data_IF_329913754985
#
_entry.id   IF_329913754985
#
_cell.length_a   1.000
_cell.length_b   1.000
_cell.length_c   1.000
_cell.angle_alpha   90.00
_cell.angle_beta   90.00
_cell.angle_gamma   90.00
#
_symmetry.space_group_name_H-M   'P 1'
#
loop_
_entity.id
_entity.type
_entity.pdbx_description
1 polymer ?
#
# COMPACT_ATOMS: atom_id res chain seq x y z
N UNK A 1 29.67 20.90 73.03
CA UNK A 1 29.47 21.95 73.14
C UNK A 1 28.41 22.04 71.65
N UNK A 2 27.59 23.11 71.22
CA UNK A 2 27.02 23.34 69.78
C UNK A 2 27.57 24.43 68.81
N UNK A 3 27.39 23.98 67.74
CA UNK A 3 27.04 25.06 66.56
C UNK A 3 28.56 25.48 65.60
N UNK A 4 28.28 25.55 64.55
CA UNK A 4 26.90 26.02 63.83
C UNK A 4 27.85 25.71 62.18
N UNK A 5 26.96 25.56 61.03
CA UNK A 5 25.92 26.14 60.39
C UNK A 5 27.44 25.87 58.69
N UNK A 6 26.28 25.67 57.69
CA UNK A 6 26.49 25.74 56.18
C UNK A 6 26.94 26.75 55.56
N UNK A 7 28.00 26.02 54.65
CA UNK A 7 28.45 27.29 53.33
C UNK A 7 28.11 26.41 52.52
N UNK A 8 27.45 26.61 51.52
CA UNK A 8 27.61 26.34 49.84
C UNK A 8 28.52 26.84 49.19
N UNK A 9 28.84 25.88 48.13
CA UNK A 9 29.59 26.13 46.69
C UNK A 9 28.87 25.53 45.66
N UNK A 10 28.69 26.61 44.51
CA UNK A 10 28.09 25.90 43.29
C UNK A 10 29.10 24.88 42.36
N UNK A 11 28.21 23.96 42.47
CA UNK A 11 28.60 22.73 41.03
C UNK A 11 28.61 24.04 39.64
N UNK A 12 29.68 23.66 39.11
CA UNK A 12 29.90 24.49 37.33
C UNK A 12 29.49 22.67 36.65
N UNK A 13 28.00 23.34 36.17
CA UNK A 13 27.81 21.98 34.88
C UNK A 13 27.88 22.75 33.86
N UNK A 14 28.26 22.12 32.76
CA UNK A 14 28.74 22.61 31.50
C UNK A 14 27.93 21.28 30.93
N UNK A 15 26.52 21.46 30.10
CA UNK A 15 26.41 20.73 28.98
C UNK A 15 26.77 20.63 28.11
N UNK A 16 27.36 19.60 26.96
CA UNK A 16 28.08 19.52 26.28
C UNK A 16 27.14 18.11 25.53
N UNK A 17 26.08 18.29 24.77
CA UNK A 17 25.37 17.10 24.09
C UNK A 17 25.63 17.76 22.55
N UNK A 18 25.80 17.06 21.73
CA UNK A 18 25.89 16.92 20.27
C UNK A 18 24.71 16.93 19.63
N UNK A 19 24.05 17.44 18.46
CA UNK A 19 22.79 16.95 17.80
C UNK A 19 22.88 15.92 17.60
N UNK A 20 22.18 14.98 17.52
CA UNK A 20 21.41 13.75 16.55
C UNK A 20 21.06 14.73 15.41
N UNK A 21 21.05 14.16 14.14
CA UNK A 21 20.85 14.29 12.66
C UNK A 21 19.85 13.48 12.55
N UNK A 22 18.54 14.17 12.06
CA UNK A 22 17.27 13.56 11.60
C UNK A 22 17.30 13.44 10.09
N UNK A 23 17.12 12.71 9.24
CA UNK A 23 16.60 12.17 8.02
C UNK A 23 15.28 13.09 7.76
N UNK A 24 15.73 14.33 6.75
CA UNK A 24 14.30 14.82 6.12
C UNK A 24 13.63 14.13 5.15
N UNK A 25 13.24 13.40 5.03
CA UNK A 25 12.15 12.89 4.37
C UNK A 25 10.73 13.31 4.13
N UNK A 26 10.65 14.56 2.93
CA UNK A 26 9.59 15.20 2.49
C UNK A 26 8.14 14.23 2.57
N UNK A 27 6.99 14.44 2.90
CA UNK A 27 6.13 14.10 3.65
C UNK A 27 4.92 15.10 2.84
N UNK A 28 4.20 14.61 2.01
CA UNK A 28 3.62 15.44 0.88
C UNK A 28 1.92 15.43 2.14
N UNK A 29 1.84 15.87 2.88
CA UNK A 29 0.43 15.73 3.33
C UNK A 29 -0.72 17.04 3.30
N UNK A 30 -1.88 17.15 2.31
CA UNK A 30 -2.99 17.46 1.92
C UNK A 30 -3.00 18.94 3.12
N UNK A 31 -2.76 20.18 2.80
CA UNK A 31 -3.12 21.11 4.06
C UNK A 31 -4.63 21.62 3.85
N UNK A 32 -5.77 20.54 4.11
CA UNK A 32 -7.36 21.10 4.24
C UNK A 32 -7.84 20.24 5.57
N UNK A 33 -7.87 21.37 6.63
CA UNK A 33 -8.73 21.07 8.00
C UNK A 33 -8.58 21.56 9.00
N UNK A 34 -8.49 22.74 8.76
CA UNK A 34 -8.51 23.52 10.39
C UNK A 34 -9.22 25.06 10.30
N UNK A 35 -10.89 24.92 10.35
CA UNK A 35 -11.35 25.81 10.00
C UNK A 35 -12.64 25.18 10.63
N UNK A 36 -12.83 24.92 12.12
CA UNK A 36 -13.96 25.46 12.85
C UNK A 36 -13.75 25.78 13.70
N UNK A 37 -13.75 27.19 13.99
CA UNK A 37 -13.43 28.49 14.67
C UNK A 37 -14.36 29.83 14.58
N UNK A 38 -15.57 29.69 14.16
CA UNK A 38 -16.43 30.78 15.15
C UNK A 38 -17.67 30.37 14.97
N UNK A 39 -18.74 29.46 15.86
CA UNK A 39 -20.09 30.14 16.10
C UNK A 39 -20.41 30.43 17.16
N UNK A 40 -21.21 31.30 17.78
CA UNK A 40 -22.47 31.76 18.77
C UNK A 40 -22.03 30.99 20.21
N UNK A 41 -21.67 32.17 21.16
CA UNK A 41 -22.18 32.27 22.60
C UNK A 41 -23.50 32.17 22.46
N UNK A 42 -24.20 30.93 23.00
CA UNK A 42 -25.46 30.91 23.66
C UNK A 42 -25.07 29.89 25.13
N UNK A 43 -25.54 30.87 26.08
CA UNK A 43 -25.14 30.73 27.64
C UNK A 43 -26.35 29.23 27.92
N UNK A 44 -26.06 27.77 28.03
CA UNK A 44 -27.60 26.84 28.99
C UNK A 44 -26.53 26.18 30.14
N UNK A 45 -26.95 26.35 30.63
CA UNK A 45 -25.95 25.65 32.21
C UNK A 45 -26.03 24.20 32.22
N UNK A 46 -25.08 23.17 31.98
CA UNK A 46 -24.42 21.90 32.03
C UNK A 46 -25.52 21.34 33.81
N UNK A 47 -26.31 20.21 33.63
CA UNK A 47 -26.37 19.43 34.72
C UNK A 47 -25.60 18.45 34.74
N UNK A 48 -24.88 18.08 35.89
CA UNK A 48 -23.76 17.33 36.19
C UNK A 48 -24.42 15.28 35.56
N UNK A 49 -24.37 14.93 34.92
CA UNK A 49 -24.41 13.24 34.93
C UNK A 49 -24.01 12.36 35.68
N UNK A 50 -24.14 12.23 36.84
CA UNK A 50 -23.22 11.26 37.57
C UNK A 50 -23.22 10.07 37.46
N UNK A 51 -22.26 9.35 36.71
CA UNK A 51 -21.95 7.71 36.98
C UNK A 51 -21.49 7.29 37.31
N UNK A 52 -22.12 6.70 38.65
CA UNK A 52 -21.96 5.73 39.32
C UNK A 52 -21.84 4.30 38.89
N UNK A 53 -20.34 3.79 39.27
CA UNK A 53 -19.79 2.43 38.85
C UNK A 53 -20.16 1.40 39.99
N UNK A 54 -21.02 0.73 40.36
CA UNK A 54 -20.88 -0.37 41.64
C UNK A 54 -19.37 -0.85 41.91
N UNK A 55 -18.85 -0.66 42.97
CA UNK A 55 -17.45 -1.49 43.31
C UNK A 55 -18.21 -3.01 44.38
N UNK A 56 -18.06 -4.30 43.55
CA UNK A 56 -18.94 -5.81 44.19
C UNK A 56 -16.72 -5.92 45.48
N UNK A 57 -17.46 -5.47 46.60
CA UNK A 57 -16.54 -6.10 47.68
C UNK A 57 -17.25 -7.48 47.74
N UNK A 58 -16.41 -8.54 47.90
CA UNK A 58 -16.66 -9.54 48.37
C UNK A 58 -15.68 -10.08 50.00
N UNK A 59 -16.18 -10.19 50.39
CA UNK A 59 -15.46 -10.36 52.15
C UNK A 59 -14.59 -12.05 52.11
N UNK A 60 -13.22 -11.74 52.64
CA UNK A 60 -12.21 -12.67 52.53
C UNK A 60 -12.38 -13.39 54.00
N UNK A 61 -12.47 -14.84 54.61
CA UNK A 61 -12.42 -15.20 55.65
C UNK A 61 -10.98 -16.20 55.52
N UNK A 62 -9.93 -16.21 56.18
CA UNK A 62 -8.77 -17.11 56.27
C UNK A 62 -8.67 -18.12 57.16
N UNK A 63 -7.96 -19.20 56.82
CA UNK A 63 -7.34 -19.76 57.73
C UNK A 63 -6.06 -20.37 56.21
N UNK A 64 -4.73 -20.10 56.47
CA UNK A 64 -3.68 -20.75 57.40
C UNK A 64 -3.43 -22.15 57.02
N UNK A 65 -2.14 -22.66 56.97
CA UNK A 65 -1.24 -22.67 57.37
C UNK A 65 0.02 -22.62 56.02
N UNK A 66 1.42 -22.28 56.50
CA UNK A 66 2.83 -21.99 57.07
C UNK A 66 3.66 -22.36 56.48
N UNK A 67 4.92 -21.49 56.76
CA UNK A 67 6.32 -21.49 56.50
C UNK A 67 6.99 -21.01 55.30
N UNK A 68 7.48 -19.85 55.26
CA UNK A 68 8.54 -19.39 55.89
C UNK A 68 9.18 -19.06 55.50
N UNK A 69 9.86 -18.02 54.63
CA UNK A 69 10.16 -16.88 54.65
C UNK A 69 11.89 -16.86 55.43
N UNK A 70 12.66 -15.77 54.84
CA UNK A 70 13.72 -15.60 55.46
C UNK A 70 14.56 -15.85 55.15
N UNK A 71 15.75 -14.59 54.36
CA UNK A 71 15.56 -13.23 54.15
C UNK A 71 16.83 -12.89 53.41
N UNK A 72 17.21 -11.48 52.95
CA UNK A 72 18.10 -11.29 52.11
C UNK A 72 19.09 -10.61 52.91
N UNK A 73 20.10 -10.75 52.72
CA UNK A 73 21.69 -10.10 53.04
C UNK A 73 22.36 -9.69 51.68
N UNK A 74 22.80 -8.01 52.01
CA UNK A 74 23.27 -7.13 50.63
C UNK A 74 24.52 -7.50 51.26
N UNK A 75 25.50 -7.72 49.67
CA UNK A 75 26.96 -7.84 50.02
C UNK A 75 27.38 -7.11 48.30
N UNK A 76 28.12 -6.11 48.42
CA UNK A 76 29.09 -6.05 46.92
C UNK A 76 29.51 -7.03 46.75
N UNK A 77 30.46 -7.08 45.51
CA UNK A 77 30.88 -8.16 44.47
C UNK A 77 32.02 -8.73 44.49
N UNK A 78 32.48 -10.25 44.72
CA UNK A 78 33.82 -10.18 44.37
C UNK A 78 34.45 -10.54 42.93
N UNK A 79 35.38 -10.44 42.89
CA UNK A 79 36.31 -10.83 41.47
C UNK A 79 36.41 -11.91 41.38
N UNK A 80 36.39 -13.18 40.14
CA UNK A 80 35.92 -14.05 39.84
C UNK A 80 37.22 -15.03 40.00
N UNK A 81 37.16 -15.99 40.28
CA UNK A 81 38.21 -17.42 40.54
C UNK A 81 37.95 -17.58 38.76
N UNK A 82 39.41 -18.44 38.60
CA UNK A 82 39.52 -18.83 37.19
C UNK A 82 39.04 -19.81 36.56
N UNK A 83 38.56 -19.73 35.06
CA UNK A 83 38.40 -20.77 34.61
C UNK A 83 38.05 -22.61 34.72
N UNK A 84 36.98 -22.63 34.00
CA UNK A 84 36.73 -23.49 34.16
C UNK A 84 35.53 -23.91 32.61
N UNK A 85 36.09 -24.44 32.18
CA UNK A 85 35.92 -24.62 30.16
C UNK A 85 34.57 -24.98 30.67
N UNK A 86 33.35 -24.52 29.81
CA UNK A 86 32.32 -24.80 29.30
C UNK A 86 32.41 -25.54 28.38
N UNK A 87 31.87 -26.95 27.96
CA UNK A 87 31.72 -27.62 26.79
C UNK A 87 30.44 -26.75 26.32
N UNK A 88 30.63 -26.42 25.39
CA UNK A 88 29.19 -26.01 24.32
C UNK A 88 28.27 -27.66 23.87
N UNK A 89 27.18 -27.65 24.43
CA UNK A 89 26.63 -28.31 24.36
C UNK A 89 25.67 -27.82 22.96
N UNK A 90 25.97 -28.75 21.91
CA UNK A 90 25.66 -27.78 20.45
C UNK A 90 23.67 -28.01 20.28
N UNK A 91 23.55 -27.42 20.39
CA UNK A 91 22.04 -27.02 20.59
C UNK A 91 21.53 -27.84 18.86
N UNK A 92 19.64 -28.33 19.18
CA UNK A 92 19.62 -28.92 17.87
C UNK A 92 18.92 -27.91 16.82
N UNK A 93 19.67 -28.39 16.19
CA UNK A 93 19.22 -27.57 14.52
C UNK A 93 17.93 -27.58 14.22
N UNK A 94 17.35 -26.49 13.81
CA UNK A 94 16.07 -25.92 13.41
C UNK A 94 15.73 -27.16 11.79
N UNK A 95 14.58 -27.59 12.12
CA UNK A 95 14.02 -28.60 11.02
C UNK A 95 14.15 -28.23 9.97
N UNK A 96 15.08 -28.63 8.96
CA UNK A 96 15.55 -27.98 7.62
C UNK A 96 14.16 -27.90 6.74
N UNK A 97 14.46 -27.23 6.18
CA UNK A 97 12.95 -26.15 5.34
C UNK A 97 12.93 -27.78 4.07
N UNK A 98 12.66 -29.09 4.38
CA UNK A 98 12.24 -29.58 3.34
C UNK A 98 11.34 -29.60 1.86
N UNK A 99 11.66 -29.41 0.87
CA UNK A 99 10.42 -29.07 0.08
C UNK A 99 10.28 -30.48 -0.78
N UNK A 100 9.03 -31.04 -0.93
CA UNK A 100 8.56 -31.89 -1.75
C UNK A 100 8.11 -31.59 -3.31
N UNK A 101 9.31 -32.28 -3.94
CA UNK A 101 9.34 -31.48 -6.05
C UNK A 101 8.20 -33.10 -6.13
N UNK A 102 6.81 -32.65 -6.67
CA UNK A 102 6.19 -34.08 -7.31
C UNK A 102 6.88 -34.18 -8.51
N UNK A 103 6.69 -35.45 -8.97
CA UNK A 103 7.74 -36.69 -9.89
C UNK A 103 6.43 -36.58 -11.20
N UNK A 104 6.74 -36.95 -11.86
CA UNK A 104 5.79 -37.74 -13.56
C UNK A 104 4.82 -38.12 -13.17
N UNK A 105 3.24 -38.35 -13.52
CA UNK A 105 2.68 -39.42 -12.83
C UNK A 105 2.91 -40.96 -12.67
N UNK A 106 2.82 -41.52 -11.35
CA UNK A 106 3.58 -43.01 -11.52
C UNK A 106 4.74 -42.90 -10.57
N UNK A 107 5.62 -42.06 -11.22
CA UNK A 107 7.27 -41.92 -10.10
C UNK A 107 6.92 -41.65 -8.85
N UNK A 108 7.81 -41.81 -8.14
CA UNK A 108 7.83 -41.56 -6.67
C UNK A 108 8.44 -39.86 -6.39
N UNK A 109 7.69 -39.43 -5.54
CA UNK A 109 7.70 -38.14 -5.25
C UNK A 109 9.51 -37.41 -4.54
N UNK A 110 10.17 -36.70 -5.49
CA UNK A 110 11.31 -36.07 -4.52
C UNK A 110 11.35 -35.59 -3.40
N UNK A 111 12.44 -35.85 -2.45
CA UNK A 111 12.50 -34.80 -2.12
C UNK A 111 13.44 -34.10 -1.29
N UNK A 112 13.58 -32.61 -1.75
CA UNK A 112 15.17 -31.84 -2.26
C UNK A 112 15.21 -31.50 -0.82
N UNK A 113 17.09 -31.69 -0.52
CA UNK A 113 17.43 -31.29 -0.05
C UNK A 113 17.77 -29.89 0.48
N UNK A 114 18.02 -29.03 1.25
CA UNK A 114 18.32 -27.36 1.76
C UNK A 114 18.97 -27.13 0.19
N UNK A 115 20.41 -27.90 0.32
CA UNK A 115 21.22 -27.50 -0.95
C UNK A 115 20.67 -27.52 -2.50
N UNK A 116 20.09 -28.31 -2.66
CA UNK A 116 19.47 -28.49 -4.03
C UNK A 116 18.76 -27.89 -4.34
N UNK A 117 18.01 -26.95 -3.01
CA UNK A 117 16.84 -25.53 -3.52
C UNK A 117 17.53 -24.66 -3.56
N UNK A 118 18.85 -24.50 -2.86
CA UNK A 118 19.25 -23.13 -3.10
C UNK A 118 20.29 -23.06 -4.17
N UNK A 119 20.46 -24.53 -4.70
CA UNK A 119 21.39 -24.45 -5.88
C UNK A 119 20.15 -24.68 -7.29
N UNK A 120 18.81 -24.67 -7.15
CA UNK A 120 18.43 -24.53 -8.43
C UNK A 120 18.27 -23.05 -8.67
N UNK A 121 18.10 -23.23 -10.24
CA UNK A 121 18.41 -21.95 -11.26
C UNK A 121 17.15 -20.96 -10.53
N UNK A 122 16.81 -19.84 -10.39
CA UNK A 122 15.65 -18.84 -10.28
C UNK A 122 15.29 -18.31 -11.24
N UNK A 123 14.12 -18.92 -12.07
CA UNK A 123 13.40 -18.27 -13.15
C UNK A 123 13.88 -16.32 -12.86
N UNK A 124 14.72 -16.01 -13.91
CA UNK A 124 14.26 -14.74 -14.05
C UNK A 124 13.46 -14.02 -14.57
N UNK A 125 13.84 -12.49 -14.30
CA UNK A 125 12.08 -12.11 -15.14
C UNK A 125 12.41 -12.09 -16.56
N UNK A 126 11.46 -12.05 -17.39
CA UNK A 126 11.32 -11.75 -18.59
C UNK A 126 11.12 -10.50 -19.57
N UNK A 127 11.41 -10.59 -21.00
CA UNK A 127 10.64 -8.99 -21.47
C UNK A 127 9.16 -9.19 -21.14
N UNK A 128 8.21 -9.94 -21.11
CA UNK A 128 6.91 -10.76 -21.03
C UNK A 128 6.13 -9.83 -19.35
N UNK A 129 7.23 -9.79 -18.89
CA UNK A 129 7.11 -9.65 -17.24
C UNK A 129 7.05 -8.15 -17.30
N UNK A 130 7.94 -7.83 -17.84
CA UNK A 130 8.50 -5.79 -18.02
C UNK A 130 7.73 -5.10 -18.47
N UNK A 131 6.66 -5.53 -20.18
CA UNK A 131 5.62 -5.13 -20.61
C UNK A 131 4.23 -5.31 -19.50
N UNK A 132 4.43 -6.49 -19.33
CA UNK A 132 3.03 -6.85 -18.43
C UNK A 132 2.89 -5.61 -16.92
N UNK A 133 4.39 -5.38 -16.45
CA UNK A 133 4.10 -4.38 -15.12
C UNK A 133 4.40 -3.30 -15.96
N UNK A 134 4.74 -2.91 -17.02
CA UNK A 134 4.34 -1.14 -17.30
C UNK A 134 3.58 -1.12 -18.11
N UNK A 135 2.25 -2.17 -18.41
CA UNK A 135 1.06 -2.16 -18.94
C UNK A 135 -0.13 -1.95 -17.65
N UNK A 136 0.35 -2.80 -16.53
CA UNK A 136 -0.35 -2.68 -15.34
C UNK A 136 -0.38 -1.42 -14.43
N UNK A 137 0.36 -1.01 -14.50
CA UNK A 137 0.88 0.16 -14.06
C UNK A 137 -0.01 1.71 -14.66
N UNK A 138 0.28 1.86 -16.03
CA UNK A 138 -0.57 2.43 -16.51
C UNK A 138 -2.50 2.34 -16.73
N UNK A 139 -3.08 0.89 -16.65
CA UNK A 139 -4.17 0.71 -15.73
C UNK A 139 -4.69 0.98 -14.60
N UNK A 140 -3.81 0.60 -14.15
CA UNK A 140 -4.06 1.32 -12.17
C UNK A 140 -3.72 2.65 -12.21
N UNK A 141 -3.09 3.33 -13.39
CA UNK A 141 -2.80 4.87 -13.01
C UNK A 141 -4.62 6.00 -13.38
N UNK A 142 -5.09 4.87 -14.23
CA UNK A 142 -6.49 5.57 -14.68
C UNK A 142 -7.46 5.16 -14.04
N UNK A 143 -7.92 3.71 -13.25
CA UNK A 143 -8.50 3.72 -12.21
C UNK A 143 -8.45 4.67 -10.76
N UNK A 144 -7.11 5.51 -10.41
CA UNK A 144 -6.67 6.71 -9.68
C UNK A 144 -7.77 8.05 -10.20
N UNK A 145 -8.28 7.84 -11.97
CA UNK A 145 -8.62 8.81 -12.20
C UNK A 145 -9.97 9.16 -12.13
N UNK A 146 -10.42 7.80 -11.92
CA UNK A 146 -11.80 7.40 -12.20
C UNK A 146 -12.35 7.44 -10.37
N UNK A 147 -11.59 7.20 -9.56
CA UNK A 147 -11.61 7.54 -7.98
C UNK A 147 -11.63 8.55 -7.57
N UNK A 148 -10.64 9.80 -7.57
CA UNK A 148 -10.54 10.92 -7.92
C UNK A 148 -11.99 11.75 -8.33
N UNK A 149 -12.61 11.13 -8.98
CA UNK A 149 -14.20 12.13 -9.36
C UNK A 149 -15.04 11.72 -8.60
N UNK A 150 -15.23 10.40 -7.67
CA UNK A 150 -16.27 10.09 -6.96
C UNK A 150 -15.89 11.06 -5.56
N UNK A 151 -15.08 12.02 -5.08
CA UNK A 151 -14.98 12.70 -4.15
C UNK A 151 -16.00 14.05 -4.65
N UNK A 152 -16.57 14.53 -6.06
CA UNK A 152 -17.14 15.51 -6.51
C UNK A 152 -18.59 14.94 -7.10
N UNK A 153 -18.24 14.25 -7.16
CA UNK A 153 -19.40 13.70 -8.41
C UNK A 153 -20.05 12.54 -7.35
N UNK A 154 -20.52 12.43 -6.72
CA UNK A 154 -21.58 11.59 -5.67
C UNK A 154 -21.60 12.32 -4.61
N UNK A 155 -22.45 11.92 -4.28
CA UNK A 155 -23.57 12.03 -2.50
C UNK A 155 -23.62 10.40 -2.22
N UNK A 156 -23.28 9.53 -2.67
CA UNK A 156 -23.63 8.10 -2.02
C UNK A 156 -21.80 7.63 -1.13
N UNK A 157 -22.45 7.49 0.01
CA UNK A 157 -21.13 7.17 0.98
C UNK A 157 -20.85 5.76 0.72
N UNK A 158 -21.75 5.06 0.43
CA UNK A 158 -20.94 3.35 -0.10
C UNK A 158 -19.97 3.58 -1.57
N UNK A 159 -20.73 4.28 -2.77
CA UNK A 159 -19.34 4.26 -3.55
C UNK A 159 -18.35 5.14 -3.23
N UNK A 160 -18.04 6.50 -2.25
CA UNK A 160 -17.60 7.13 -1.68
C UNK A 160 -16.19 5.75 -1.06
N UNK A 161 -16.78 5.46 0.20
CA UNK A 161 -15.95 4.06 0.11
C UNK A 161 -15.54 3.26 -0.34
N UNK A 162 -16.13 2.66 -1.43
CA UNK A 162 -15.56 2.33 -2.73
C UNK A 162 -14.40 2.31 -3.19
N UNK A 163 -14.77 3.95 -3.94
CA UNK A 163 -13.54 4.05 -4.60
C UNK A 163 -12.06 4.78 -3.76
N UNK A 164 -12.64 4.99 -1.92
CA UNK A 164 -10.97 4.98 -1.64
C UNK A 164 -10.20 3.68 -0.72
N UNK A 165 -11.44 2.73 -1.16
CA UNK A 165 -10.57 1.32 -0.94
C UNK A 165 -9.96 0.90 -2.27
N UNK A 166 -10.33 0.98 -3.10
CA UNK A 166 -9.43 0.82 -4.89
C UNK A 166 -8.26 1.69 -4.43
N UNK A 167 -8.82 3.27 -4.09
CA UNK A 167 -7.19 3.79 -3.94
C UNK A 167 -6.24 3.87 -3.16
N UNK A 168 -6.32 3.39 -2.33
CA UNK A 168 -5.17 2.81 -1.20
C UNK A 168 -4.98 1.45 -1.69
N UNK A 169 -5.39 0.41 -2.37
CA UNK A 169 -4.77 -0.57 -2.66
C UNK A 169 -4.31 -0.30 -3.79
N UNK A 170 -4.47 0.40 -5.36
CA UNK A 170 -3.88 0.73 -6.66
C UNK A 170 -3.02 1.40 -6.41
N UNK A 171 -2.72 1.89 -5.32
CA UNK A 171 -1.68 2.92 -4.78
C UNK A 171 -0.46 2.02 -4.16
N UNK A 172 -0.55 0.76 -3.44
CA UNK A 172 0.65 -0.21 -3.13
C UNK A 172 1.03 -0.69 -4.61
N UNK A 173 -0.16 -1.16 -5.10
CA UNK A 173 0.31 -1.94 -5.91
C UNK A 173 1.11 -1.09 -7.27
N UNK A 174 0.56 -0.12 -7.42
CA UNK A 174 1.45 0.81 -8.43
C UNK A 174 2.94 1.15 -7.45
N UNK A 175 3.38 1.55 -6.71
CA UNK A 175 4.39 1.41 -5.48
C UNK A 175 5.36 0.14 -5.72
N UNK A 176 4.49 -1.33 -6.03
CA UNK A 176 5.28 -1.93 -6.08
C UNK A 176 5.67 -2.30 -7.50
N UNK A 177 5.12 -2.23 -8.73
CA UNK A 177 5.21 -2.14 -9.87
C UNK A 177 6.38 -1.55 -10.62
N UNK A 178 6.34 0.03 -9.76
CA UNK A 178 7.76 1.04 -10.03
C UNK A 178 8.61 0.35 -9.49
N UNK A 179 8.64 -0.10 -7.95
CA UNK A 179 9.86 -0.53 -7.35
C UNK A 179 10.69 -2.21 -8.72
N UNK A 180 9.56 -2.99 -8.41
CA UNK A 180 9.77 -3.98 -9.28
C UNK A 180 10.76 -3.72 -11.12
N UNK A 181 10.15 -3.07 -11.58
CA UNK A 181 10.96 -2.15 -12.60
C UNK A 181 11.95 -1.50 -12.08
N UNK A 182 12.47 -0.88 -11.42
CA UNK A 182 13.27 -0.20 -11.00
C UNK A 182 14.25 -0.82 -10.09
N UNK A 183 14.42 -2.10 -9.71
CA UNK A 183 15.32 -3.13 -8.96
C UNK A 183 15.76 -3.79 -10.33
N UNK A 184 15.39 -3.79 -11.15
CA UNK A 184 15.85 -5.06 -12.10
C UNK A 184 16.13 -3.75 -13.39
N UNK A 185 16.49 -2.81 -13.09
CA UNK A 185 17.27 -1.38 -14.33
C UNK A 185 15.93 -0.99 -15.45
N UNK A 186 14.72 -1.77 -15.70
CA UNK A 186 14.05 -1.60 -16.42
C UNK A 186 13.47 -0.09 -16.44
N UNK A 187 13.02 0.16 -17.59
CA UNK A 187 12.41 1.74 -17.73
C UNK A 187 11.08 1.74 -17.09
N UNK A 188 10.36 2.69 -16.35
CA UNK A 188 9.53 3.09 -15.63
C UNK A 188 8.86 3.95 -16.18
N UNK A 189 7.35 3.84 -17.12
CA UNK A 189 6.63 4.69 -17.59
C UNK A 189 6.40 6.13 -17.00
N UNK A 190 6.25 7.17 -17.75
CA UNK A 190 5.95 8.00 -16.90
C UNK A 190 4.27 8.46 -16.91
N UNK A 191 3.89 8.29 -15.85
CA UNK A 191 2.07 8.59 -15.64
C UNK A 191 1.82 10.15 -16.36
N UNK A 192 0.76 9.97 -17.41
CA UNK A 192 0.80 11.17 -17.88
C UNK A 192 -0.68 11.12 -17.35
N UNK A 193 -1.11 11.42 -15.89
CA UNK A 193 -2.68 11.47 -15.51
C UNK A 193 -3.22 12.36 -16.10
N UNK A 194 -4.15 12.48 -17.10
CA UNK A 194 -4.80 13.34 -18.04
C UNK A 194 -6.51 13.90 -16.81
N UNK A 195 -6.45 14.53 -16.31
CA UNK A 195 -7.63 15.23 -15.65
C UNK A 195 -8.58 16.09 -16.49
N UNK A 196 -9.65 14.90 -16.68
CA UNK A 196 -10.46 15.61 -17.64
C UNK A 196 -11.68 16.56 -17.00
N UNK A 197 -11.52 17.06 -15.74
CA UNK A 197 -11.97 17.30 -14.81
C UNK A 197 -12.11 18.89 -14.63
N UNK A 198 -11.11 19.63 -15.05
CA UNK A 198 -10.84 21.02 -15.13
C UNK A 198 -10.45 21.48 -16.26
N UNK A 199 -11.02 22.02 -17.17
CA UNK A 199 -10.75 22.67 -18.26
C UNK A 199 -9.62 24.00 -18.05
N UNK A 200 -8.71 23.49 -17.56
CA UNK A 200 -6.80 24.54 -18.13
C UNK A 200 -6.81 24.28 -18.73
N UNK A 201 -6.74 24.19 -20.10
CA UNK A 201 -5.76 23.74 -21.28
C UNK A 201 -4.70 24.45 -21.13
N UNK A 202 -3.60 24.61 -19.63
CA UNK A 202 -2.22 24.91 -19.53
C UNK A 202 -1.40 24.55 -20.54
N UNK A 203 -1.42 24.70 -21.89
CA UNK A 203 -0.51 25.12 -22.85
C UNK A 203 -0.11 26.16 -22.95
N UNK A 204 0.64 27.12 -22.17
CA UNK A 204 1.04 28.16 -21.68
C UNK A 204 2.64 28.20 -22.30
N UNK A 205 3.16 28.33 -23.34
CA UNK A 205 4.47 28.72 -23.33
C UNK A 205 5.51 27.67 -24.14
N UNK A 206 5.75 27.49 -25.74
CA UNK A 206 6.13 27.64 -26.16
C UNK A 206 6.11 28.36 -27.62
N UNK A 207 6.92 29.71 -27.72
CA UNK A 207 7.34 30.51 -28.55
C UNK A 207 7.90 29.63 -29.50
N UNK A 208 7.31 29.97 -31.05
CA UNK A 208 8.16 30.10 -32.03
C UNK A 208 8.40 29.17 -33.21
N UNK A 209 7.39 29.16 -34.00
CA UNK A 209 7.49 28.53 -35.25
C UNK A 209 6.34 29.46 -35.93
N UNK A 210 6.29 30.15 -36.90
CA UNK A 210 4.93 30.38 -37.51
C UNK A 210 4.60 29.80 -39.08
N UNK A 211 3.58 29.26 -39.62
CA UNK A 211 3.17 28.57 -40.89
C UNK A 211 2.14 29.71 -40.73
N UNK A 212 1.83 29.44 -42.38
CA UNK A 212 0.39 30.85 -43.00
C UNK A 212 -0.74 30.28 -42.90
N UNK A 213 -1.94 31.10 -42.76
CA UNK A 213 -3.34 30.49 -42.81
C UNK A 213 -4.11 29.70 -44.36
N UNK A 214 -4.41 28.80 -44.16
CA UNK A 214 -5.07 27.79 -45.24
C UNK A 214 -6.10 26.90 -44.97
N UNK A 215 -7.00 27.42 -44.94
CA UNK A 215 -8.63 26.78 -44.92
C UNK A 215 -8.96 25.52 -43.66
N UNK A 216 -10.09 25.92 -43.62
CA UNK A 216 -10.79 24.53 -43.26
C UNK A 216 -11.23 23.19 -44.04
N UNK A 217 -11.46 22.38 -42.95
CA UNK A 217 -11.98 20.86 -44.09
C UNK A 217 -12.23 19.92 -43.09
N UNK A 218 -13.52 19.88 -42.39
CA UNK A 218 -13.52 18.56 -41.66
C UNK A 218 -12.98 17.12 -41.95
N UNK A 219 -13.15 16.21 -40.24
CA UNK A 219 -13.21 14.93 -40.54
C UNK A 219 -12.02 14.30 -40.90
N UNK A 220 -11.25 13.63 -40.04
CA UNK A 220 -10.32 12.68 -40.39
C UNK A 220 -9.11 12.55 -39.19
N UNK A 221 -9.42 11.37 -38.79
CA UNK A 221 -8.07 10.71 -37.70
C UNK A 221 -7.41 11.37 -36.41
N UNK A 222 -7.31 10.34 -35.74
CA UNK A 222 -6.40 10.26 -34.68
C UNK A 222 -5.92 8.77 -34.95
N UNK A 223 -5.52 8.52 -35.99
CA UNK A 223 -4.88 7.44 -36.13
C UNK A 223 -3.49 6.95 -34.90
N UNK A 224 -3.96 6.35 -33.84
CA UNK A 224 -2.84 5.90 -33.16
C UNK A 224 -1.51 5.78 -33.11
N UNK A 225 -0.47 6.46 -32.85
CA UNK A 225 0.56 6.17 -33.51
C UNK A 225 1.13 4.72 -33.70
N UNK A 226 1.27 4.44 -34.84
CA UNK A 226 2.74 3.33 -35.08
C UNK A 226 3.84 3.48 -34.74
N UNK A 227 3.91 3.44 -33.30
CA UNK A 227 5.34 3.34 -32.63
C UNK A 227 5.61 2.06 -33.45
N UNK A 228 6.40 2.22 -34.09
CA UNK A 228 7.52 0.78 -34.96
C UNK A 228 8.01 -0.04 -33.73
N UNK A 229 7.55 -1.24 -33.96
CA UNK A 229 8.26 -2.50 -33.92
C UNK A 229 8.82 -3.00 -32.14
N UNK A 230 7.69 -2.38 -30.88
CA UNK A 230 7.51 -3.28 -29.94
C UNK A 230 6.29 -3.83 -29.15
N UNK A 231 5.71 -5.03 -29.48
CA UNK A 231 4.40 -5.40 -28.98
C UNK A 231 3.93 -4.79 -27.94
N UNK A 232 3.14 -3.80 -27.93
CA UNK A 232 2.39 -3.72 -26.82
C UNK A 232 1.42 -4.20 -26.34
N UNK A 233 1.33 -4.79 -25.24
CA UNK A 233 -0.22 -6.14 -24.57
C UNK A 233 -1.04 -5.59 -24.80
N UNK A 234 -1.99 -5.86 -25.40
CA UNK A 234 -3.37 -5.11 -25.35
C UNK A 234 -3.69 -4.63 -23.60
N UNK A 235 -4.08 -3.77 -23.55
CA UNK A 235 -4.55 -2.73 -22.69
C UNK A 235 -5.77 -2.72 -22.17
N UNK A 236 -6.53 -4.12 -21.90
CA UNK A 236 -8.19 -4.59 -21.78
C UNK A 236 -8.51 -3.67 -20.72
N UNK A 237 -10.22 -3.34 -20.84
CA UNK A 237 -10.91 -2.95 -20.19
C UNK A 237 -10.52 -1.03 -19.52
N UNK A 238 -9.80 -0.77 -20.20
CA UNK A 238 -9.50 0.67 -20.27
C UNK A 238 -10.46 1.35 -20.77
N UNK A 239 -10.81 2.83 -20.10
CA UNK A 239 -11.94 3.55 -21.08
C UNK A 239 -11.34 4.12 -21.55
N UNK A 240 -12.40 4.66 -22.82
CA UNK A 240 -11.39 5.38 -24.03
C UNK A 240 -11.68 6.93 -23.15
N UNK A 241 -11.27 8.01 -23.48
CA UNK A 241 -11.39 9.53 -23.32
C UNK A 241 -12.80 9.88 -22.94
N UNK A 242 -13.69 9.37 -24.26
CA UNK A 242 -15.12 9.86 -24.68
C UNK A 242 -15.70 9.31 -23.29
N UNK A 243 -15.71 7.84 -22.47
CA UNK A 243 -15.97 7.15 -21.69
C UNK A 243 -15.63 7.85 -20.29
N UNK A 244 -14.28 8.28 -20.39
CA UNK A 244 -13.76 9.09 -19.14
C UNK A 244 -14.46 10.47 -18.82
N UNK A 245 -14.52 11.33 -20.20
CA UNK A 245 -15.20 12.50 -20.26
C UNK A 245 -16.69 12.26 -19.53
N UNK A 246 -17.20 11.33 -20.36
CA UNK A 246 -19.00 10.77 -20.07
C UNK A 246 -18.84 10.62 -18.59
N UNK A 247 -18.13 9.33 -17.99
CA UNK A 247 -18.39 9.32 -16.44
C UNK A 247 -17.81 10.96 -15.88
N UNK A 248 -16.54 11.94 -16.08
CA UNK A 248 -16.53 12.95 -15.82
C UNK A 248 -17.50 14.09 -15.21
N UNK A 249 -18.73 14.06 -16.73
CA UNK A 249 -19.55 14.91 -16.34
C UNK A 249 -21.00 14.39 -16.25
N UNK A 250 -21.04 13.03 -15.31
CA UNK A 250 -21.97 12.66 -14.79
C UNK A 250 -21.96 13.07 -13.21
N UNK A 251 -23.23 12.76 -12.46
CA UNK A 251 -23.52 13.31 -11.52
C UNK A 251 -24.39 12.46 -10.84
N UNK A 252 -23.88 12.23 -9.13
CA UNK A 252 -25.15 11.09 -8.57
C UNK A 252 -25.11 9.85 -9.07
N UNK A 253 -26.70 9.33 -8.91
CA UNK A 253 -27.58 8.33 -9.80
C UNK A 253 -26.75 7.92 -11.39
N UNK A 254 -26.41 8.57 -11.79
CA UNK A 254 -25.91 8.74 -13.41
C UNK A 254 -24.16 7.95 -13.10
N UNK A 255 -23.44 9.21 -12.31
CA UNK A 255 -22.16 8.76 -12.14
C UNK A 255 -22.17 7.34 -11.66
N UNK A 256 -23.02 7.15 -10.04
CA UNK A 256 -22.78 5.50 -9.40
C UNK A 256 -22.90 4.81 -10.65
N UNK A 257 -23.86 4.74 -11.16
CA UNK A 257 -23.62 3.53 -12.71
C UNK A 257 -23.03 3.45 -13.32
N UNK A 258 -22.28 4.60 -13.75
CA UNK A 258 -21.16 4.70 -14.77
C UNK A 258 -20.17 4.19 -14.04
N UNK A 259 -19.81 4.89 -13.15
CA UNK A 259 -18.30 4.65 -12.17
C UNK A 259 -18.71 2.43 -11.97
N UNK A 260 -19.81 2.31 -11.50
CA UNK A 260 -19.57 0.46 -11.33
C UNK A 260 -19.61 -0.03 -12.64
N UNK A 261 -20.08 0.25 -13.65
CA UNK A 261 -19.82 -0.19 -14.89
C UNK A 261 -18.58 -0.25 -15.72
N UNK A 262 -18.07 0.62 -15.23
CA UNK A 262 -16.69 1.04 -16.21
C UNK A 262 -15.63 0.43 -15.13
N UNK A 263 -15.80 0.67 -13.79
CA UNK A 263 -14.77 -0.22 -13.16
C UNK A 263 -14.77 -1.27 -13.07
N UNK A 264 -15.58 -1.92 -13.32
CA UNK A 264 -16.45 -3.78 -13.35
C UNK A 264 -15.24 -4.25 -14.33
N UNK A 265 -15.80 -3.28 -15.80
CA UNK A 265 -14.92 -3.37 -16.69
C UNK A 265 -13.24 -3.49 -16.61
N UNK A 266 -13.12 -2.52 -16.35
CA UNK A 266 -11.58 -2.17 -15.83
C UNK A 266 -10.91 -2.92 -15.02
N UNK A 267 -11.10 -3.55 -14.26
CA UNK A 267 -10.85 -4.82 -13.26
C UNK A 267 -11.01 -5.88 -13.88
N UNK A 268 -11.94 -6.40 -15.12
CA UNK A 268 -12.01 -7.40 -15.71
C UNK A 268 -10.69 -7.93 -17.12
N UNK A 269 -10.50 -5.83 -16.88
CA UNK A 269 -9.02 -5.98 -17.99
C UNK A 269 -8.12 -6.59 -17.44
N UNK A 270 -7.94 -6.02 -15.92
CA UNK A 270 -6.38 -6.18 -15.38
C UNK A 270 -6.54 -8.08 -14.86
N UNK A 271 -7.45 -8.73 -14.98
CA UNK A 271 -7.60 -10.17 -14.61
C UNK A 271 -6.89 -10.76 -15.91
N UNK A 272 -7.63 -9.90 -16.69
CA UNK A 272 -7.15 -10.83 -18.37
C UNK A 272 -6.12 -10.55 -18.34
N UNK A 273 -5.30 -9.39 -18.65
CA UNK A 273 -3.98 -9.21 -18.61
C UNK A 273 -2.91 -9.95 -17.51
N UNK A 274 -3.11 -10.59 -16.29
CA UNK A 274 -3.14 -11.69 -15.65
C UNK A 274 -2.85 -12.75 -16.36
N UNK A 275 -4.08 -13.12 -17.40
CA UNK A 275 -4.42 -14.42 -17.83
C UNK A 275 -3.97 -14.50 -18.91
N UNK A 276 -3.64 -13.12 -19.30
CA UNK A 276 -2.40 -13.33 -20.67
C UNK A 276 -0.82 -13.66 -20.39
N UNK A 277 -0.43 -12.86 -19.21
CA UNK A 277 0.99 -12.84 -18.59
C UNK A 277 0.98 -14.21 -18.22
N UNK A 278 -0.13 -15.12 -17.45
CA UNK A 278 0.08 -16.61 -17.13
C UNK A 278 0.45 -17.85 -18.29
N UNK A 279 -0.26 -16.68 -19.04
CA UNK A 279 -0.53 -17.80 -20.66
C UNK A 279 0.46 -17.85 -21.06
N UNK A 280 1.79 -16.93 -21.65
CA UNK A 280 2.55 -16.76 -21.97
C UNK A 280 3.39 -17.97 -21.41
N UNK A 281 4.75 -18.41 -22.40
CA UNK A 281 6.08 -19.73 -22.06
C UNK A 281 6.97 -18.83 -21.39
N UNK A 282 7.12 -19.20 -19.87
CA UNK A 282 8.39 -18.53 -19.29
C UNK A 282 8.24 -17.18 -18.79
N UNK A 283 6.96 -16.35 -19.05
CA UNK A 283 6.65 -15.53 -17.77
C UNK A 283 5.96 -15.81 -16.76
N UNK A 284 5.65 -14.62 -15.83
CA UNK A 284 5.32 -14.97 -14.79
C UNK A 284 6.03 -16.08 -13.61
N UNK A 285 7.15 -16.49 -14.22
CA UNK A 285 7.93 -17.51 -13.30
C UNK A 285 8.54 -17.10 -11.90
N UNK A 286 9.22 -15.61 -12.13
CA UNK A 286 9.84 -15.28 -10.92
C UNK A 286 8.58 -15.00 -9.97
N UNK A 287 9.52 -15.22 -8.68
CA UNK A 287 8.37 -15.23 -7.35
C UNK A 287 7.90 -13.31 -7.22
N UNK A 288 8.46 -13.32 -7.49
CA UNK A 288 7.80 -11.03 -7.13
C UNK A 288 6.51 -10.99 -7.69
N UNK A 289 6.71 -11.10 -9.54
CA UNK A 289 6.07 -10.99 -10.34
C UNK A 289 4.83 -12.20 -9.93
N UNK A 290 4.91 -13.41 -9.79
CA UNK A 290 4.20 -14.92 -9.32
C UNK A 290 2.97 -14.19 -8.88
N UNK A 291 3.88 -13.58 -7.46
CA UNK A 291 3.13 -13.30 -6.16
C UNK A 291 2.45 -11.63 -6.49
N UNK A 292 2.71 -11.13 -7.35
CA UNK A 292 1.84 -9.74 -7.87
C UNK A 292 0.81 -10.40 -8.33
N UNK A 293 0.70 -11.13 -9.52
CA UNK A 293 -0.10 -11.26 -10.33
C UNK A 293 -1.09 -12.13 -9.71
N UNK A 294 -0.85 -13.02 -8.56
CA UNK A 294 -2.31 -13.96 -7.80
C UNK A 294 -2.72 -12.85 -6.54
N UNK A 295 -1.77 -10.99 -6.19
CA UNK A 295 -2.55 -10.68 -5.19
C UNK A 295 -3.58 -9.38 -6.31
N UNK A 296 -2.81 -9.44 -7.20
CA UNK A 296 -3.86 -8.46 -8.48
C UNK A 296 -5.44 -9.51 -8.98
N UNK A 297 -5.12 -10.40 -9.35
CA UNK A 297 -6.15 -11.64 -9.74
C UNK A 297 -7.20 -11.92 -8.09
N UNK A 298 -6.59 -12.05 -7.09
CA UNK A 298 -7.43 -12.41 -5.84
C UNK A 298 -8.07 -11.00 -5.58
N UNK A 299 -7.48 -9.52 -5.44
CA UNK A 299 -8.37 -8.61 -5.17
C UNK A 299 -9.57 -7.74 -5.64
N UNK A 300 -9.16 -7.53 -7.39
CA UNK A 300 -9.47 -7.41 -8.34
C UNK A 300 -11.34 -8.31 -8.29
N UNK A 301 -11.07 -9.91 -7.85
CA UNK A 301 -12.18 -10.10 -8.57
C UNK A 301 -13.14 -10.09 -7.07
N UNK A 302 -12.58 -10.24 -5.84
CA UNK A 302 -13.06 -9.60 -4.61
C UNK A 302 -14.00 -8.36 -4.98
N UNK A 303 -13.49 -7.46 -5.49
CA UNK A 303 -13.84 -6.06 -5.83
C UNK A 303 -15.09 -5.69 -6.86
N UNK A 304 -14.74 -7.02 -7.97
CA UNK A 304 -15.51 -7.41 -9.05
C UNK A 304 -17.30 -7.67 -8.55
N UNK A 305 -17.23 -8.37 -7.92
CA UNK A 305 -18.17 -8.91 -6.54
C UNK A 305 -19.10 -8.28 -6.18
N UNK A 306 -18.07 -7.16 -5.16
CA UNK A 306 -18.79 -6.17 -4.50
C UNK A 306 -19.29 -5.53 -5.53
N UNK A 307 -18.68 -4.87 -6.62
CA UNK A 307 -19.44 -3.56 -7.53
C UNK A 307 -20.19 -4.30 -7.83
N UNK A 308 -20.60 -5.83 -8.63
CA UNK A 308 -21.81 -5.96 -9.67
C UNK A 308 -22.71 -5.90 -8.21
N UNK A 309 -22.83 -6.38 -6.70
CA UNK A 309 -23.27 -6.46 -5.51
C UNK A 309 -24.34 -4.75 -5.67
N UNK A 310 -23.71 -4.19 -5.51
CA UNK A 310 -23.68 -2.37 -5.61
C UNK A 310 -24.68 -1.92 -7.04
N UNK A 311 -23.90 -2.88 -7.95
CA UNK A 311 -24.76 -2.17 -9.57
C UNK A 311 -26.50 -2.46 -9.42
N UNK A 312 -26.59 -4.33 -8.78
CA UNK A 312 -27.33 -4.50 -8.87
C UNK A 312 -28.33 -3.90 -7.79
N UNK A 313 -28.05 -3.78 -6.89
CA UNK A 313 -28.93 -3.21 -5.90
C UNK A 313 -29.19 -1.59 -5.76
N UNK A 314 -28.61 -0.77 -7.33
CA UNK A 314 -29.29 0.63 -8.08
C UNK A 314 -30.23 0.72 -9.03
N UNK A 315 -29.69 -0.85 -9.54
CA UNK A 315 -31.07 -1.09 -10.86
C UNK A 315 -32.35 -1.17 -10.44
#
# INVERSE_FOLDING_TARGET
MRFLSSALLPIVLLPGILPVHEPKTPGILPKTLNRLGRAGRRTGRLLPVLVVLPALVLPLLVAGCGGGAASQDTAAPPSPPESVAQVAEEAPASPERRAIQPSAPGEPTRVLSAAELAGAPHPEHTQDDVRFMQGMLHHHAQAMVMTELATRRTSSQDIRLLAWRIELSQNDEITLMRRWLETRGEDVPELVLRFAADGHDDHAGHDGHADPPGHAGHAGHGVHGDSSGHGSLPMHGMLSDEELARLAAASNREFDLLFLEFMIRHHLGAVQMVADLVASPGSGQEEEISQFASHVEADQNIEIRRMRGMLNARR
#
